data_IF_306229964457
#
_entry.id   IF_306229964457
#
_cell.length_a   1.000
_cell.length_b   1.000
_cell.length_c   1.000
_cell.angle_alpha   90.00
_cell.angle_beta   90.00
_cell.angle_gamma   90.00
#
_symmetry.space_group_name_H-M   'P 1'
#
loop_
_entity.id
_entity.type
_entity.pdbx_description
1 polymer ?
#
# COMPACT_ATOMS: atom_id res chain seq x y z
N UNK A 1 7.10 -3.97 -12.81
CA UNK A 1 6.01 -4.60 -12.02
C UNK A 1 5.46 -5.58 -12.14
N UNK A 2 5.70 -6.79 -13.09
CA UNK A 2 5.85 -7.99 -12.98
C UNK A 2 6.70 -9.08 -12.31
N UNK A 3 7.73 -8.23 -12.16
CA UNK A 3 8.50 -9.00 -11.94
C UNK A 3 8.58 -8.99 -10.20
N UNK A 4 7.86 -7.92 -9.66
CA UNK A 4 8.13 -7.13 -8.33
C UNK A 4 6.79 -7.75 -7.92
N UNK A 5 5.52 -7.87 -8.41
CA UNK A 5 4.78 -8.55 -7.80
C UNK A 5 4.12 -9.83 -8.18
N UNK A 6 3.40 -10.57 -6.61
CA UNK A 6 2.96 -11.58 -6.68
C UNK A 6 1.95 -11.85 -7.90
N UNK A 7 1.50 -12.74 -8.67
CA UNK A 7 0.62 -12.98 -9.52
C UNK A 7 -0.58 -12.31 -9.52
N UNK A 8 -1.28 -12.92 -8.56
CA UNK A 8 -2.76 -11.56 -8.12
C UNK A 8 -2.67 -10.39 -7.84
N UNK A 9 -1.62 -9.87 -7.25
CA UNK A 9 -1.57 -8.54 -7.44
C UNK A 9 -1.29 -8.09 -8.28
N UNK A 10 -0.10 -8.61 -8.93
CA UNK A 10 0.00 -7.47 -10.76
C UNK A 10 -1.31 -7.54 -11.32
N UNK A 11 -2.16 -8.83 -11.69
CA UNK A 11 -3.06 -9.14 -12.13
C UNK A 11 -3.84 -7.76 -11.81
N UNK A 12 -4.41 -7.21 -10.79
CA UNK A 12 -5.56 -6.32 -9.87
C UNK A 12 -4.42 -5.02 -10.50
N UNK A 13 -3.40 -5.38 -10.17
CA UNK A 13 -2.38 -3.96 -10.92
C UNK A 13 -2.55 -3.59 -12.16
N UNK A 14 -2.46 -4.34 -12.98
CA UNK A 14 -2.52 -4.64 -14.44
C UNK A 14 -4.06 -3.91 -15.02
N UNK A 15 -5.00 -4.55 -14.31
CA UNK A 15 -6.32 -3.74 -14.40
C UNK A 15 -6.54 -2.33 -14.39
N UNK A 16 -5.78 -1.96 -13.13
CA UNK A 16 -5.68 -0.54 -12.50
C UNK A 16 -5.06 0.38 -14.22
N UNK A 17 -3.71 -0.24 -14.37
CA UNK A 17 -2.98 0.65 -15.32
C UNK A 17 -3.83 0.43 -16.61
N UNK A 18 -4.48 -0.66 -17.60
CA UNK A 18 -5.52 -0.72 -18.44
C UNK A 18 -6.64 0.34 -18.41
N UNK A 19 -7.21 0.13 -16.58
CA UNK A 19 -8.46 0.89 -16.58
C UNK A 19 -7.65 2.49 -16.69
N UNK A 20 -6.58 3.04 -17.24
CA UNK A 20 -6.43 4.30 -17.13
C UNK A 20 -6.90 5.09 -18.49
N UNK A 21 -7.42 3.75 -19.40
CA UNK A 21 -7.82 4.14 -20.83
C UNK A 21 -9.13 5.24 -20.64
N UNK A 22 -9.80 4.73 -19.54
CA UNK A 22 -11.16 5.15 -18.66
C UNK A 22 -10.89 6.72 -18.86
N UNK A 23 -9.85 7.35 -17.91
CA UNK A 23 -9.34 8.19 -17.62
C UNK A 23 -9.08 9.47 -18.71
N UNK A 24 -9.56 10.41 -19.00
CA UNK A 24 -9.47 11.23 -20.16
C UNK A 24 -9.02 12.86 -20.05
N UNK A 25 -9.38 13.10 -18.87
CA UNK A 25 -9.33 14.12 -18.45
C UNK A 25 -8.52 14.77 -17.20
N UNK A 26 -7.19 14.97 -17.23
CA UNK A 26 -6.68 14.89 -16.07
C UNK A 26 -6.02 16.67 -16.03
N UNK A 27 -6.62 17.19 -14.86
CA UNK A 27 -6.32 18.94 -15.04
C UNK A 27 -5.81 19.03 -13.23
N UNK A 28 -4.97 19.88 -13.59
CA UNK A 28 -4.18 20.83 -12.31
C UNK A 28 -5.13 21.88 -11.98
N UNK A 29 -5.62 21.82 -10.78
CA UNK A 29 -6.14 22.90 -10.28
C UNK A 29 -5.63 24.01 -8.98
N UNK A 30 -4.93 23.14 -7.90
CA UNK A 30 -4.28 24.20 -7.23
C UNK A 30 -3.03 23.65 -7.35
N UNK A 31 -2.16 24.17 -6.66
CA UNK A 31 -0.79 24.29 -6.31
C UNK A 31 -0.66 24.96 -5.00
N UNK A 32 0.18 24.15 -3.70
CA UNK A 32 0.21 24.58 -2.49
C UNK A 32 1.66 24.47 -2.25
N UNK A 33 2.64 25.46 -2.25
CA UNK A 33 4.17 24.48 -2.13
C UNK A 33 4.47 23.54 -3.27
N UNK A 34 4.94 22.47 -2.86
CA UNK A 34 5.13 20.84 -3.15
C UNK A 34 3.82 20.55 -3.95
N UNK A 35 2.75 20.04 -3.06
CA UNK A 35 1.33 19.64 -3.06
C UNK A 35 0.72 20.37 -4.20
N UNK A 36 0.23 19.84 -5.13
CA UNK A 36 -0.35 19.96 -6.54
C UNK A 36 -1.72 18.88 -6.55
N UNK A 37 -2.68 19.79 -6.75
CA UNK A 37 -4.21 19.22 -7.05
C UNK A 37 -4.36 19.08 -7.96
N UNK A 38 -4.94 17.58 -8.24
CA UNK A 38 -5.77 17.26 -9.66
C UNK A 38 -6.97 16.78 -9.54
N UNK A 39 -7.92 17.38 -10.88
CA UNK A 39 -8.95 16.27 -10.85
C UNK A 39 -8.60 15.61 -12.17
N UNK A 40 -8.74 14.54 -12.18
CA UNK A 40 -8.96 13.61 -13.20
C UNK A 40 -10.37 12.93 -13.24
N UNK A 41 -10.97 13.18 -14.58
CA UNK A 41 -12.33 12.34 -15.15
C UNK A 41 -12.13 11.10 -15.65
N UNK A 42 -13.02 10.11 -15.30
CA UNK A 42 -13.30 8.97 -16.03
C UNK A 42 -14.87 8.98 -15.92
N UNK A 43 -14.44 8.06 -17.33
CA UNK A 43 -15.93 7.23 -17.98
C UNK A 43 -16.42 6.25 -17.20
N UNK A 44 -17.42 6.36 -16.53
CA UNK A 44 -17.81 5.47 -15.87
C UNK A 44 -18.91 4.33 -16.86
N UNK A 45 -19.25 3.00 -16.87
CA UNK A 45 -20.49 2.88 -17.08
C UNK A 45 -21.40 3.17 -15.78
N UNK A 46 -22.88 3.69 -16.12
CA UNK A 46 -24.13 3.47 -14.76
C UNK A 46 -25.07 2.44 -15.80
N UNK A 47 -26.20 2.13 -14.72
CA UNK A 47 -27.25 1.36 -15.03
C UNK A 47 -27.83 2.02 -16.48
N UNK A 48 -28.09 0.62 -17.34
CA UNK A 48 -28.62 0.92 -18.45
C UNK A 48 -28.07 1.30 -19.64
N UNK A 49 -26.83 0.49 -19.46
CA UNK A 49 -25.96 1.00 -20.64
C UNK A 49 -25.21 3.29 -21.02
N UNK A 50 -25.78 3.59 -20.45
CA UNK A 50 -25.36 4.85 -20.09
C UNK A 50 -23.79 4.87 -19.57
N UNK A 51 -23.14 6.12 -20.25
CA UNK A 51 -22.22 6.42 -20.10
C UNK A 51 -22.02 7.75 -19.02
N UNK A 52 -21.41 7.31 -17.74
CA UNK A 52 -21.24 8.99 -16.77
C UNK A 52 -19.69 9.21 -17.36
N UNK A 53 -20.01 10.18 -16.37
CA UNK A 53 -18.53 11.24 -15.92
C UNK A 53 -18.20 11.06 -14.43
N UNK A 54 -17.37 10.69 -13.91
CA UNK A 54 -17.08 11.01 -12.37
C UNK A 54 -16.06 11.75 -12.28
N UNK A 55 -15.33 12.24 -11.46
CA UNK A 55 -14.15 13.18 -10.96
C UNK A 55 -13.67 13.01 -9.69
N UNK A 56 -12.42 12.58 -10.19
CA UNK A 56 -11.79 12.15 -9.13
C UNK A 56 -10.65 13.07 -7.95
N UNK A 57 -10.63 13.67 -7.14
CA UNK A 57 -9.70 14.56 -6.73
C UNK A 57 -8.87 13.31 -6.29
N UNK A 58 -7.05 13.76 -6.73
CA UNK A 58 -5.91 13.17 -6.57
C UNK A 58 -4.84 14.46 -6.36
N UNK A 59 -4.26 14.34 -4.60
CA UNK A 59 -2.76 14.94 -4.32
C UNK A 59 -1.94 14.21 -4.45
N UNK A 60 -0.83 15.34 -5.39
CA UNK A 60 0.51 14.82 -5.54
C UNK A 60 1.45 15.72 -4.71
N UNK A 61 2.26 15.15 -4.05
CA UNK A 61 3.54 15.81 -3.60
C UNK A 61 4.62 15.64 -4.30
N UNK A 62 5.27 16.43 -4.56
CA UNK A 62 6.45 16.43 -5.69
C UNK A 62 7.37 15.71 -5.23
N UNK A 63 8.01 16.29 -3.92
CA UNK A 63 9.62 16.15 -3.37
C UNK A 63 9.26 14.55 -3.06
N UNK A 64 8.24 14.03 -2.34
CA UNK A 64 8.46 12.93 -2.13
C UNK A 64 8.21 11.95 -2.81
N UNK A 65 7.24 12.20 -3.76
CA UNK A 65 6.31 11.47 -4.85
C UNK A 65 5.07 10.81 -4.19
N UNK A 66 4.43 11.30 -3.09
CA UNK A 66 3.53 11.08 -2.46
C UNK A 66 2.46 11.38 -3.28
N UNK A 67 1.51 10.31 -3.62
CA UNK A 67 0.04 10.67 -4.27
C UNK A 67 -1.09 9.83 -3.53
N UNK A 68 -2.03 10.31 -3.20
CA UNK A 68 -3.44 9.90 -2.91
C UNK A 68 -4.60 10.51 -3.57
N UNK A 69 -5.63 9.63 -3.81
CA UNK A 69 -6.80 9.97 -4.85
C UNK A 69 -8.18 9.79 -3.48
N UNK A 70 -8.79 10.52 -3.73
CA UNK A 70 -10.09 10.61 -3.47
C UNK A 70 -10.82 8.95 -3.07
N UNK A 71 -10.59 8.12 -4.23
CA UNK A 71 -11.71 6.83 -4.40
C UNK A 71 -10.48 5.95 -3.31
N UNK A 72 -9.41 6.48 -2.26
CA UNK A 72 -8.70 5.73 -1.67
C UNK A 72 -8.43 3.80 -1.61
N UNK A 73 -8.51 3.67 -3.25
CA UNK A 73 -7.62 2.57 -3.27
C UNK A 73 -6.84 1.99 -2.46
N UNK A 74 -5.37 2.17 -2.70
CA UNK A 74 -4.61 2.21 -2.02
C UNK A 74 -4.57 1.98 -0.59
N UNK A 75 -5.10 2.82 0.31
CA UNK A 75 -5.66 2.52 1.39
C UNK A 75 -6.44 0.86 2.03
N UNK A 76 -6.96 0.35 0.79
CA UNK A 76 -7.96 -0.89 0.86
C UNK A 76 -7.24 -1.95 0.72
N UNK A 77 -6.87 -1.35 -0.62
CA UNK A 77 -6.03 -3.19 -1.90
C UNK A 77 -5.09 -2.91 -1.91
N UNK A 78 -3.84 -2.22 -1.31
CA UNK A 78 -2.67 -1.63 -1.14
C UNK A 78 -2.07 -1.85 -2.18
N UNK A 79 -2.44 -1.28 -3.59
CA UNK A 79 -1.76 -0.92 -4.60
C UNK A 79 -2.64 0.32 -5.54
N UNK A 80 -1.92 1.66 -6.62
CA UNK A 80 -2.20 2.65 -7.16
C UNK A 80 -3.61 2.24 -7.58
N UNK A 81 -4.50 3.00 -7.93
CA UNK A 81 -5.52 3.05 -8.45
C UNK A 81 -5.53 3.90 -10.13
N UNK A 82 -6.31 3.92 -10.84
CA UNK A 82 -5.67 4.49 -12.37
C UNK A 82 -5.92 5.73 -12.16
N UNK A 83 -6.53 6.18 -11.15
CA UNK A 83 -6.69 7.75 -10.87
C UNK A 83 -5.08 8.28 -10.63
N UNK A 84 -4.35 7.78 -9.76
CA UNK A 84 -3.47 8.06 -9.34
C UNK A 84 -2.09 7.51 -10.16
N UNK A 85 -2.61 6.52 -10.77
CA UNK A 85 -1.69 6.27 -11.94
C UNK A 85 -1.34 7.53 -13.26
N UNK A 86 -2.63 7.41 -13.58
CA UNK A 86 -2.83 8.93 -14.46
C UNK A 86 -2.37 10.25 -14.27
N UNK A 87 -2.63 10.54 -12.77
CA UNK A 87 -1.45 11.99 -12.75
C UNK A 87 0.21 11.30 -12.50
N UNK A 88 0.78 10.20 -12.11
CA UNK A 88 1.99 9.86 -12.15
C UNK A 88 2.64 10.29 -13.47
N UNK A 89 1.66 9.37 -14.49
CA UNK A 89 1.99 9.44 -16.19
C UNK A 89 2.05 10.80 -16.35
N UNK A 90 0.98 11.50 -15.73
CA UNK A 90 0.74 13.33 -16.51
C UNK A 90 2.12 13.75 -16.02
N UNK A 91 2.74 13.97 -15.01
CA UNK A 91 3.97 14.28 -14.73
C UNK A 91 5.14 13.67 -14.93
N UNK A 92 5.25 12.62 -15.71
CA UNK A 92 6.31 12.32 -16.65
C UNK A 92 7.09 11.17 -15.65
N UNK A 93 6.26 10.35 -14.80
CA UNK A 93 6.32 9.28 -13.76
C UNK A 93 6.07 7.86 -14.03
N UNK A 94 7.19 7.59 -14.98
CA UNK A 94 7.07 6.12 -15.88
C UNK A 94 7.10 5.17 -14.51
N UNK A 95 7.48 5.39 -13.20
CA UNK A 95 7.92 3.67 -12.50
C UNK A 95 7.27 4.20 -11.21
N UNK A 96 6.45 3.11 -10.80
CA UNK A 96 5.56 3.61 -9.00
C UNK A 96 6.41 3.33 -8.64
N UNK A 97 6.41 4.73 -7.84
CA UNK A 97 7.35 5.13 -6.32
C UNK A 97 7.49 3.66 -5.80
N UNK A 98 8.76 3.27 -5.14
CA UNK A 98 9.11 2.15 -3.90
C UNK A 98 8.10 1.89 -2.80
N UNK A 99 7.48 3.41 -2.43
CA UNK A 99 6.85 3.48 -1.29
C UNK A 99 5.79 2.68 -1.79
N UNK A 100 5.22 2.68 -2.64
CA UNK A 100 3.60 2.16 -3.13
C UNK A 100 3.73 0.62 -3.32
N UNK A 101 4.90 0.21 -3.33
CA UNK A 101 5.30 -1.43 -3.55
C UNK A 101 5.46 -2.14 -1.84
N UNK A 102 4.25 -2.59 -1.59
CA UNK A 102 4.71 -3.35 -0.29
C UNK A 102 5.32 -4.58 -0.72
N UNK A 103 6.26 -4.80 0.69
CA UNK A 103 6.52 -5.78 0.94
C UNK A 103 5.86 -7.32 0.68
N UNK A 104 4.98 -7.17 1.29
CA UNK A 104 3.90 -8.28 1.46
C UNK A 104 3.24 -8.81 0.14
N UNK A 105 3.46 -8.13 -1.24
CA UNK A 105 2.91 -8.22 -2.34
C UNK A 105 4.03 -8.20 -3.21
N UNK A 106 5.53 -8.58 -2.63
CA UNK A 106 6.51 -9.19 -3.54
C UNK A 106 6.70 -10.28 -3.71
N UNK A 107 6.84 -10.94 -4.93
CA UNK A 107 7.62 -11.79 -5.24
C UNK A 107 8.39 -12.71 -4.55
N UNK A 108 9.63 -11.78 -4.54
CA UNK A 108 10.64 -12.97 -3.59
C UNK A 108 10.88 -12.18 -2.25
N UNK A 109 9.75 -11.60 -2.11
CA UNK A 109 9.58 -11.74 -0.55
C UNK A 109 9.10 -12.74 0.35
N UNK A 110 8.49 -13.79 -0.23
CA UNK A 110 8.46 -15.88 -0.03
C UNK A 110 9.92 -15.91 0.04
N UNK A 111 10.65 -16.04 -1.05
CA UNK A 111 12.08 -16.63 -0.88
C UNK A 111 12.92 -15.90 -0.21
N UNK A 112 13.13 -15.00 0.32
CA UNK A 112 13.67 -14.14 1.68
C UNK A 112 13.65 -14.65 2.69
N UNK A 113 11.94 -15.20 2.62
CA UNK A 113 11.59 -15.65 3.94
C UNK A 113 11.81 -16.96 3.95
N UNK A 114 12.27 -17.73 3.33
CA UNK A 114 12.87 -19.01 3.12
C UNK A 114 14.12 -19.17 3.58
N UNK A 115 15.29 -18.13 3.60
CA UNK A 115 16.97 -17.96 3.54
C UNK A 115 16.58 -17.04 5.20
N UNK A 116 16.36 -16.88 5.70
CA UNK A 116 16.32 -15.76 6.91
C UNK A 116 15.96 -17.10 7.86
N UNK A 117 16.36 -17.82 7.92
CA UNK A 117 17.12 -18.94 9.29
C UNK A 117 18.03 -18.59 9.80
N UNK A 118 18.40 -17.24 10.74
CA UNK A 118 19.19 -17.40 11.89
C UNK A 118 20.87 -17.39 11.23
N UNK A 119 20.92 -16.22 11.12
CA UNK A 119 22.31 -15.64 11.36
C UNK A 119 22.47 -14.87 12.86
N UNK A 120 22.99 -15.64 13.64
CA UNK A 120 22.79 -15.34 15.29
C UNK A 120 23.58 -13.87 15.54
N UNK A 121 23.77 -12.68 14.34
CA UNK A 121 24.45 -11.66 14.55
C UNK A 121 23.29 -10.38 14.20
N UNK A 122 22.86 -10.21 15.19
CA UNK A 122 22.19 -8.90 14.62
C UNK A 122 22.93 -7.62 15.70
N UNK A 123 24.31 -7.16 14.87
CA UNK A 123 25.12 -6.34 15.32
C UNK A 123 25.05 -4.98 14.86
N UNK A 124 23.77 -4.76 13.78
CA UNK A 124 23.65 -3.21 13.89
C UNK A 124 22.38 -2.81 13.41
N UNK A 125 21.74 -1.97 14.51
CA UNK A 125 20.27 -1.54 14.75
C UNK A 125 20.18 -0.63 13.44
N UNK A 126 19.12 -1.73 12.56
CA UNK A 126 18.48 -0.92 11.18
C UNK A 126 16.75 -1.26 11.68
N UNK A 127 16.22 -0.36 11.83
CA UNK A 127 14.80 -0.07 11.87
C UNK A 127 13.57 -0.88 10.63
N UNK A 128 14.38 -0.66 9.72
CA UNK A 128 13.74 -1.55 8.57
C UNK A 128 13.98 -3.19 8.52
N UNK A 129 15.19 -3.42 9.16
CA UNK A 129 15.14 -5.57 9.47
C UNK A 129 14.49 -5.52 10.68
N UNK A 130 14.53 -5.17 11.89
CA UNK A 130 13.59 -5.46 13.15
C UNK A 130 12.34 -5.33 12.47
N UNK A 131 11.43 -3.91 11.39
CA UNK A 131 10.04 -4.39 11.55
C UNK A 131 9.60 -5.60 10.55
N UNK A 132 10.84 -6.02 9.33
CA UNK A 132 11.04 -7.42 8.89
C UNK A 132 10.66 -7.87 9.54
N UNK A 133 11.54 -8.45 10.29
CA UNK A 133 11.71 -9.42 11.26
C UNK A 133 10.42 -10.10 12.10
N UNK A 134 9.94 -8.46 12.76
CA UNK A 134 9.13 -8.84 13.64
C UNK A 134 7.46 -8.86 12.70
N UNK A 135 7.26 -8.45 11.65
CA UNK A 135 6.08 -8.69 11.00
C UNK A 135 6.24 -10.28 10.31
N UNK A 136 7.68 -10.74 10.01
CA UNK A 136 7.61 -12.43 9.85
C UNK A 136 7.27 -12.98 10.98
N UNK A 137 7.37 -12.82 11.77
CA UNK A 137 7.23 -13.09 13.32
C UNK A 137 5.90 -13.46 13.22
N UNK A 138 5.16 -12.53 13.36
CA UNK A 138 3.32 -11.89 13.75
C UNK A 138 2.84 -12.56 12.46
N UNK A 139 3.55 -12.89 11.52
CA UNK A 139 2.68 -13.83 10.15
C UNK A 139 1.68 -14.50 10.52
N UNK A 140 2.37 -15.80 11.02
CA UNK A 140 1.79 -17.54 11.64
C UNK A 140 1.15 -16.92 12.53
N UNK A 141 1.02 -15.92 13.45
CA UNK A 141 -0.19 -15.93 14.38
C UNK A 141 -1.32 -15.53 14.11
N UNK A 142 -0.84 -14.12 12.89
CA UNK A 142 -2.06 -13.86 12.50
C UNK A 142 -2.97 -15.11 11.37
N UNK A 143 -2.08 -16.08 10.63
CA UNK A 143 -2.65 -17.10 9.99
C UNK A 143 -2.99 -17.88 10.99
N UNK A 144 -2.52 -18.23 12.05
CA UNK A 144 -3.40 -19.14 12.62
C UNK A 144 -4.89 -18.76 13.11
N UNK A 145 -4.21 -17.36 13.69
CA UNK A 145 -5.91 -16.80 13.97
C UNK A 145 -6.88 -16.98 13.65
N UNK A 146 -6.79 -16.58 11.84
CA UNK A 146 -7.83 -16.43 11.28
C UNK A 146 -8.37 -17.25 10.63
N UNK A 147 -8.16 -18.35 10.90
CA UNK A 147 -8.46 -19.90 11.12
C UNK A 147 -9.82 -20.20 11.96
N UNK A 148 -10.22 -19.29 12.84
CA UNK A 148 -11.36 -19.54 13.61
C UNK A 148 -11.89 -18.39 14.60
N UNK A 149 -12.93 -18.71 15.07
CA UNK A 149 -13.50 -17.33 16.16
C UNK A 149 -12.56 -17.66 17.32
N UNK A 150 -12.41 -18.80 17.97
CA UNK A 150 -11.71 -19.20 19.19
C UNK A 150 -9.99 -19.08 18.87
N UNK A 151 -9.46 -18.86 17.80
CA UNK A 151 -8.04 -18.61 17.84
C UNK A 151 -7.85 -16.87 17.47
N UNK A 152 -9.01 -16.31 16.63
CA UNK A 152 -9.20 -14.87 16.59
C UNK A 152 -8.97 -14.17 18.09
N UNK A 153 -10.12 -14.72 19.03
CA UNK A 153 -10.31 -14.22 19.93
C UNK A 153 -8.71 -13.78 20.80
N UNK A 154 -8.31 -15.38 20.92
CA UNK A 154 -6.67 -15.63 21.67
C UNK A 154 -6.05 -14.55 21.09
N UNK A 155 -5.71 -14.78 19.41
CA UNK A 155 -4.63 -13.84 19.19
C UNK A 155 -4.69 -12.09 19.31
N UNK A 156 -6.32 -11.46 19.14
CA UNK A 156 -6.64 -10.31 19.53
C UNK A 156 -5.80 -10.02 20.69
N UNK A 157 -6.32 -10.83 21.73
CA UNK A 157 -6.26 -10.51 23.15
C UNK A 157 -4.39 -10.53 23.17
N UNK A 158 -3.62 -11.49 23.05
CA UNK A 158 -1.92 -11.43 23.12
C UNK A 158 -1.92 -10.20 22.62
N UNK A 159 -1.91 -9.56 21.54
CA UNK A 159 -1.72 -8.69 20.70
C UNK A 159 -2.18 -7.52 21.30
N UNK A 160 -3.07 -7.24 21.36
CA UNK A 160 -3.32 -6.14 22.77
C UNK A 160 -2.75 -6.05 23.76
N UNK A 161 -2.38 -7.62 24.64
CA UNK A 161 -1.24 -7.68 25.98
C UNK A 161 0.31 -6.53 25.63
N UNK A 162 0.30 -7.46 24.23
CA UNK A 162 2.05 -6.90 23.89
C UNK A 162 1.97 -5.20 23.45
N UNK A 163 1.00 -5.10 23.46
CA UNK A 163 1.28 -3.59 23.06
C UNK A 163 1.12 -2.53 24.09
N UNK A 164 0.09 -2.69 25.28
CA UNK A 164 0.30 -2.58 26.70
C UNK A 164 1.32 -2.71 27.38
N UNK A 165 2.77 -3.51 27.21
CA UNK A 165 3.93 -3.98 27.53
C UNK A 165 4.64 -2.87 26.88
N UNK A 166 4.38 -2.30 25.62
CA UNK A 166 5.46 -0.75 25.28
C UNK A 166 5.02 0.27 25.76
N UNK A 167 3.17 0.24 26.03
CA UNK A 167 3.34 1.51 26.23
C UNK A 167 3.70 2.19 27.48
N UNK A 168 3.57 0.98 28.72
CA UNK A 168 4.38 1.47 29.87
C UNK A 168 5.68 1.85 29.70
N UNK A 169 6.68 1.40 28.90
CA UNK A 169 7.99 2.07 28.84
C UNK A 169 8.44 3.36 28.62
N UNK A 170 7.54 3.64 28.03
CA UNK A 170 7.37 5.33 27.37
C UNK A 170 7.81 6.30 28.58
N UNK A 171 6.79 6.00 29.85
CA UNK A 171 6.04 6.38 30.58
C UNK A 171 7.66 6.85 31.74
N UNK A 172 8.80 5.92 32.02
CA UNK A 172 9.62 6.04 32.64
C UNK A 172 11.16 6.78 32.20
N UNK A 173 10.68 7.46 31.13
CA UNK A 173 12.01 8.47 30.81
C UNK A 173 11.41 10.08 30.82
N UNK A 174 11.58 10.07 32.20
CA UNK A 174 11.24 12.01 32.39
C UNK A 174 11.87 11.99 33.88
#
# INVERSE_FOLDING_TARGET
MAKVFTKEIFQKFQSEVEGMHSCFNTRQVSVNGSIITYIVKERVEVEGNEKGVKSFEVLYETTELDIRCICSLFNYKAYLCKHALNVLNYNGIEEVPSRYILNRWRRDFKQTFNQFHVSDNIDTYNPVDFYTHLFNSALPVLEVGAQSQEHYMVAVKELEELLGKFDIGDNNLL
#
